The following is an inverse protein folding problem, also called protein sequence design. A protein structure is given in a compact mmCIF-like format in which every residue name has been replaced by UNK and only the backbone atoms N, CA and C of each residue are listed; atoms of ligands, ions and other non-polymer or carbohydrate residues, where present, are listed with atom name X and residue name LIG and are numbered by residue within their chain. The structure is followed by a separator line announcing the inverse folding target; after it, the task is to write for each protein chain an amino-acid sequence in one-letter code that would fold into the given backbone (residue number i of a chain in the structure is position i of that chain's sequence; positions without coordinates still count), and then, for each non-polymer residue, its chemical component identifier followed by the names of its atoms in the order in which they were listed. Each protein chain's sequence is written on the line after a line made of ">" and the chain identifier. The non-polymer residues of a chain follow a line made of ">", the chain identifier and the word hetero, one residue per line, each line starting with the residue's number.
data_IF_962811397115
#
_entry.id   IF_962811397115
#
_cell.length_a   1.000
_cell.length_b   1.000
_cell.length_c   1.000
_cell.angle_alpha   90.00
_cell.angle_beta   90.00
_cell.angle_gamma   90.00
#
_symmetry.space_group_name_H-M   'P 1'
#
loop_
_entity.id
_entity.type
_entity.pdbx_description
1 polymer ?
#
# COMPACT_ATOMS: atom_id res chain seq x y z
N UNK A 1 17.82 -9.23 3.42
CA UNK A 1 19.14 -8.44 2.64
C UNK A 1 18.33 -8.11 1.26
N UNK A 2 17.22 -9.44 0.93
CA UNK A 2 16.96 -8.51 -0.63
C UNK A 2 15.90 -7.30 -0.40
N UNK A 3 15.48 -7.22 0.89
CA UNK A 3 14.13 -6.52 1.01
C UNK A 3 14.36 -4.80 1.52
N UNK A 4 15.62 -5.23 1.85
CA UNK A 4 16.58 -3.55 2.05
C UNK A 4 17.02 -3.18 1.14
N UNK A 5 17.81 -4.14 0.27
CA UNK A 5 18.12 -3.11 -1.01
C UNK A 5 17.34 -2.92 -2.23
N UNK A 6 16.18 -3.91 -1.97
CA UNK A 6 14.93 -3.40 -2.93
C UNK A 6 14.22 -1.90 -2.40
N UNK A 7 14.36 -1.80 -0.87
CA UNK A 7 13.39 -0.48 -0.14
C UNK A 7 14.50 0.88 -0.18
N UNK A 8 15.94 0.59 -0.52
CA UNK A 8 16.80 1.37 -0.64
C UNK A 8 17.03 2.03 -1.72
N UNK A 9 16.73 1.36 -3.39
CA UNK A 9 16.35 1.13 -4.68
C UNK A 9 15.31 2.23 -4.74
N UNK A 10 14.41 2.05 -4.29
CA UNK A 10 12.46 2.61 -4.52
C UNK A 10 12.59 3.87 -3.44
N UNK A 11 13.64 4.04 -3.01
CA UNK A 11 13.52 5.17 -2.26
C UNK A 11 14.48 6.38 -2.80
N UNK A 12 15.61 5.68 -3.72
CA UNK A 12 16.17 6.88 -4.59
C UNK A 12 15.46 7.37 -6.05
N UNK A 13 14.31 6.64 -6.22
CA UNK A 13 13.20 6.74 -7.29
C UNK A 13 12.48 7.89 -7.05
N UNK A 14 11.83 8.27 -7.77
CA UNK A 14 10.72 9.33 -8.28
C UNK A 14 9.36 8.70 -7.38
N UNK A 15 8.62 9.04 -6.14
CA UNK A 15 8.11 8.53 -5.23
C UNK A 15 6.64 7.97 -5.91
N UNK A 16 6.13 8.77 -7.43
CA UNK A 16 4.95 7.66 -8.37
C UNK A 16 5.59 7.00 -8.77
N UNK A 17 6.81 6.65 -9.24
CA UNK A 17 7.52 5.95 -10.28
C UNK A 17 7.88 4.62 -9.02
N UNK A 18 8.56 5.18 -7.67
CA UNK A 18 8.62 4.02 -6.90
C UNK A 18 7.10 3.12 -6.54
N UNK A 19 6.10 4.00 -6.36
CA UNK A 19 4.43 2.86 -5.84
C UNK A 19 4.06 2.50 -6.86
N UNK A 20 4.24 3.00 -7.84
CA UNK A 20 3.93 2.11 -9.29
C UNK A 20 4.78 0.81 -9.54
N UNK A 21 6.13 0.48 -9.54
CA UNK A 21 6.80 -0.45 -8.81
C UNK A 21 6.76 -1.59 -7.81
N UNK A 22 6.03 -0.68 -6.66
CA UNK A 22 6.03 -1.67 -5.80
C UNK A 22 4.65 -2.09 -5.70
N UNK A 23 3.96 -1.91 -6.46
CA UNK A 23 1.97 -2.55 -6.68
C UNK A 23 2.53 -3.58 -7.50
N UNK A 24 3.69 -3.13 -8.94
CA UNK A 24 3.72 -4.21 -9.91
C UNK A 24 4.40 -5.40 -9.58
N UNK A 25 5.58 -5.06 -8.12
CA UNK A 25 6.18 -6.12 -7.24
C UNK A 25 5.04 -7.42 -6.59
N UNK A 26 4.30 -6.64 -6.34
CA UNK A 26 3.01 -7.20 -5.57
C UNK A 26 2.18 -8.21 -6.46
N UNK A 27 1.90 -7.68 -7.59
CA UNK A 27 1.12 -8.23 -8.70
C UNK A 27 2.11 -9.28 -9.16
N UNK A 28 3.06 -9.60 -9.52
CA UNK A 28 3.95 -10.49 -9.49
C UNK A 28 4.28 -11.30 -8.43
N UNK A 29 4.04 -11.61 -7.36
CA UNK A 29 4.29 -12.12 -6.03
C UNK A 29 5.42 -12.05 -5.46
N UNK A 30 6.41 -10.71 -5.84
CA UNK A 30 8.21 -10.47 -5.68
C UNK A 30 7.89 -10.18 -4.21
N UNK A 31 6.78 -10.07 -4.12
CA UNK A 31 6.75 -9.56 -2.59
C UNK A 31 6.86 -10.52 -1.43
N UNK A 32 7.16 -10.74 -0.14
CA UNK A 32 7.18 -11.90 0.48
C UNK A 32 5.75 -12.13 0.95
N UNK A 33 5.46 -13.52 0.67
CA UNK A 33 4.35 -14.32 1.04
C UNK A 33 4.59 -14.63 2.50
N UNK A 34 3.96 -14.56 3.12
CA UNK A 34 3.83 -15.20 4.59
C UNK A 34 2.10 -15.36 5.32
N UNK A 35 1.19 -15.14 4.07
CA UNK A 35 -0.40 -15.06 4.89
C UNK A 35 -0.27 -13.83 6.07
N UNK A 36 -1.66 -13.32 6.44
CA UNK A 36 -1.84 -12.82 7.37
C UNK A 36 -1.22 -13.32 9.14
N UNK A 37 -0.44 -12.02 9.63
CA UNK A 37 -0.27 -12.27 10.66
C UNK A 37 -1.14 -12.56 11.64
N UNK A 38 -0.82 -13.90 12.34
CA UNK A 38 -2.32 -14.11 13.77
C UNK A 38 -1.78 -14.61 14.51
N UNK A 39 -2.90 -14.47 15.54
CA UNK A 39 -2.56 -14.92 17.16
C UNK A 39 -4.11 -15.34 17.86
N UNK A 40 -4.61 -15.71 18.92
CA UNK A 40 -5.78 -15.30 19.52
C UNK A 40 -5.78 -14.15 20.23
N UNK A 41 -4.60 -13.12 20.61
CA UNK A 41 -4.92 -11.95 21.41
C UNK A 41 -4.41 -11.02 19.83
N UNK A 42 -4.31 -10.77 18.60
CA UNK A 42 -4.84 -10.12 17.18
C UNK A 42 -5.99 -9.98 17.06
N UNK A 43 -6.75 -11.24 17.27
CA UNK A 43 -8.12 -11.18 16.49
C UNK A 43 -9.08 -9.90 16.69
N UNK A 44 -9.21 -9.01 16.08
CA UNK A 44 -10.15 -7.97 16.52
C UNK A 44 -11.27 -7.60 15.81
N UNK A 45 -12.82 -7.80 16.73
CA UNK A 45 -13.73 -7.91 15.67
C UNK A 45 -14.00 -6.29 15.47
N UNK A 46 -14.50 -5.67 14.22
CA UNK A 46 -14.87 -4.73 13.87
C UNK A 46 -15.67 -4.48 12.73
N UNK A 47 -16.92 -4.09 12.80
CA UNK A 47 -18.06 -3.77 11.66
C UNK A 47 -18.75 -5.68 11.78
N UNK A 48 -18.97 -6.11 12.88
CA UNK A 48 -19.11 -7.79 12.94
C UNK A 48 -19.00 -8.67 12.11
N UNK A 49 -17.35 -7.98 11.72
CA UNK A 49 -16.44 -8.76 10.84
C UNK A 49 -15.31 -9.27 11.91
N UNK A 50 -14.58 -10.59 12.01
CA UNK A 50 -13.10 -10.85 12.79
C UNK A 50 -12.03 -10.70 11.70
N UNK A 51 -10.80 -9.67 12.20
CA UNK A 51 -10.03 -9.56 11.35
C UNK A 51 -8.99 -10.40 12.20
N UNK A 52 -8.00 -11.07 11.85
CA UNK A 52 -6.93 -11.89 11.97
C UNK A 52 -6.12 -11.01 12.63
N UNK A 53 -5.60 -10.02 12.43
CA UNK A 53 -4.91 -8.80 13.38
C UNK A 53 -5.40 -7.14 13.03
N UNK A 54 -4.87 -6.39 13.97
CA UNK A 54 -5.69 -4.75 13.67
C UNK A 54 -4.83 -4.29 12.80
N UNK A 55 -4.02 -4.73 12.18
CA UNK A 55 -2.94 -3.50 11.10
C UNK A 55 -3.33 -4.10 10.09
N UNK A 56 -4.08 -3.06 9.42
CA UNK A 56 -3.88 -2.99 7.66
C UNK A 56 -3.21 -1.96 6.94
N UNK A 57 -3.28 -1.77 5.53
CA UNK A 57 -2.74 -0.94 4.57
C UNK A 57 -4.06 0.18 4.08
N UNK A 58 -4.17 1.50 4.65
CA UNK A 58 -4.96 2.39 4.50
C UNK A 58 -4.93 2.47 2.90
N UNK A 59 -6.36 3.69 2.58
CA UNK A 59 -6.21 3.91 1.40
C UNK A 59 -5.35 5.18 0.75
N UNK A 60 -5.09 4.89 -0.43
CA UNK A 60 -4.24 5.26 -1.79
C UNK A 60 -2.99 5.06 -1.81
N UNK A 61 -3.21 3.67 -1.38
CA UNK A 61 -2.15 2.78 -1.60
C UNK A 61 -2.45 2.10 -3.16
N UNK A 62 -3.42 1.20 -2.95
CA UNK A 62 -4.32 0.89 -3.91
C UNK A 62 -5.39 1.55 -4.09
N UNK A 63 -5.37 2.32 -5.26
CA UNK A 63 -6.70 3.22 -5.51
C UNK A 63 -7.29 2.29 -6.66
N UNK A 64 -6.66 1.48 -7.35
CA UNK A 64 -7.14 0.74 -8.30
C UNK A 64 -7.64 -0.85 -7.73
N UNK A 65 -7.64 -1.48 -6.75
CA UNK A 65 -7.51 -2.47 -6.29
C UNK A 65 -6.60 -3.69 -6.90
N UNK A 66 -5.51 -3.11 -7.62
CA UNK A 66 -4.44 -3.99 -8.35
C UNK A 66 -3.70 -5.00 -7.91
N UNK A 67 -3.52 -5.17 -6.33
CA UNK A 67 -2.84 -6.06 -5.82
C UNK A 67 -3.59 -6.62 -4.54
N UNK A 68 -4.80 -6.57 -4.19
CA UNK A 68 -5.44 -6.75 -2.78
C UNK A 68 -5.19 -7.86 -2.09
N UNK A 69 -5.20 -8.98 -3.07
CA UNK A 69 -4.43 -10.74 -1.95
C UNK A 69 -3.33 -10.29 -1.50
N UNK A 70 -2.14 -10.12 -3.13
CA UNK A 70 -1.13 -10.00 -2.83
C UNK A 70 -1.07 -8.89 -1.77
N UNK A 71 -1.49 -7.69 -1.31
CA UNK A 71 -1.23 -7.12 -0.09
C UNK A 71 -1.27 -7.65 0.98
N UNK A 72 -2.45 -8.44 1.14
CA UNK A 72 -2.98 -9.18 2.05
C UNK A 72 -2.11 -10.16 2.61
N UNK A 73 -1.66 -11.23 1.67
CA UNK A 73 -0.64 -12.13 1.67
C UNK A 73 0.80 -11.69 2.15
N UNK A 74 0.65 -10.25 2.77
CA UNK A 74 2.44 -9.90 3.44
C UNK A 74 2.24 -9.49 4.72
N UNK A 75 1.02 -10.12 5.57
CA UNK A 75 0.68 -9.93 6.60
C UNK A 75 -0.24 -9.35 7.59
N UNK A 76 -0.95 -8.24 6.47
CA UNK A 76 -2.29 -7.54 6.97
C UNK A 76 -3.43 -8.56 6.92
N UNK A 77 -4.02 -7.72 8.00
CA UNK A 77 -5.68 -8.22 8.30
C UNK A 77 -6.24 -7.72 7.76
N UNK A 78 -6.19 -6.33 6.95
CA UNK A 78 -7.30 -5.98 6.29
C UNK A 78 -6.76 -4.65 5.19
N UNK A 79 -7.03 -4.28 4.30
CA UNK A 79 -6.61 -3.71 3.25
C UNK A 79 -7.71 -2.30 2.88
N UNK A 80 -7.67 -0.97 2.53
CA UNK A 80 -8.57 -0.27 2.47
C UNK A 80 -8.13 0.40 0.94
N UNK A 81 -8.54 0.26 0.12
CA UNK A 81 -9.10 0.68 -1.43
C UNK A 81 -9.70 1.58 -1.68
N UNK A 82 -8.70 2.41 -2.76
CA UNK A 82 -9.44 3.40 -3.08
C UNK A 82 -8.41 4.83 -2.92
N UNK A 83 -9.00 5.79 -2.79
CA UNK A 83 -10.41 6.30 -3.01
C UNK A 83 -10.77 6.25 -4.61
N UNK A 84 -11.90 5.45 -4.48
CA UNK A 84 -12.02 5.50 -6.05
C UNK A 84 -13.73 6.54 -6.34
N UNK A 85 -13.49 7.13 -7.65
CA UNK A 85 -14.44 7.83 -7.83
C UNK A 85 -15.36 7.15 -8.85
N UNK A 86 -16.78 7.40 -9.12
CA UNK A 86 -17.80 6.84 -10.61
C UNK A 86 -17.39 6.62 -11.43
N UNK A 87 -16.79 8.08 -11.82
CA UNK A 87 -15.86 8.39 -13.10
C UNK A 87 -14.37 8.20 -13.20
N UNK A 88 -13.82 7.99 -13.74
CA UNK A 88 -12.15 8.13 -13.78
C UNK A 88 -11.56 9.69 -14.49
N UNK A 89 -10.46 9.85 -13.18
CA UNK A 89 -9.85 10.75 -13.33
C UNK A 89 -8.29 11.01 -13.61
N UNK A 90 -7.39 11.85 -14.42
CA UNK A 90 -6.42 12.05 -14.33
C UNK A 90 -5.61 12.21 -13.05
N UNK A 91 -6.62 13.24 -12.26
CA UNK A 91 -5.71 13.75 -10.97
C UNK A 91 -5.01 14.88 -11.67
N UNK A 92 -4.40 15.36 -10.51
CA UNK A 92 -3.43 16.48 -10.49
C UNK A 92 -2.19 16.50 -11.54
N UNK A 93 -1.85 17.65 -11.75
CA UNK A 93 -0.13 17.25 -12.75
C UNK A 93 0.73 17.29 -11.90
N UNK A 94 1.36 16.12 -12.31
CA UNK A 94 3.41 15.58 -11.67
C UNK A 94 3.95 16.97 -11.51
N UNK A 95 4.67 17.29 -10.33
CA UNK A 95 4.81 15.76 -9.48
C UNK A 95 4.03 16.28 -8.50
N UNK A 96 3.23 15.46 -7.63
CA UNK A 96 2.06 15.49 -6.59
C UNK A 96 2.31 14.45 -5.92
N UNK A 97 3.47 13.85 -5.05
CA UNK A 97 3.90 13.23 -4.67
C UNK A 97 5.08 13.72 -4.13
N UNK A 98 5.75 13.83 -3.25
CA UNK A 98 6.68 14.46 -2.00
C UNK A 98 7.10 13.50 -0.98
N UNK A 99 8.22 12.77 -0.60
CA UNK A 99 8.85 12.67 0.24
C UNK A 99 9.58 13.76 1.37
N UNK A 100 9.13 13.92 2.48
CA UNK A 100 10.23 14.34 3.52
C UNK A 100 11.03 13.37 4.40
N UNK A 101 11.95 12.26 4.28
CA UNK A 101 12.62 11.84 4.64
C UNK A 101 13.09 12.31 6.16
N UNK A 102 13.66 13.33 6.33
CA UNK A 102 13.73 13.78 7.93
C UNK A 102 12.47 14.15 8.62
N UNK A 103 11.56 14.47 8.38
CA UNK A 103 10.40 14.17 9.31
C UNK A 103 9.74 12.69 8.83
N UNK A 104 10.37 12.10 8.43
CA UNK A 104 9.66 10.60 8.08
C UNK A 104 7.76 11.53 7.79
N UNK A 105 7.55 11.61 6.80
CA UNK A 105 6.76 12.24 6.12
C UNK A 105 6.26 12.25 4.40
N UNK A 106 5.41 12.27 3.84
CA UNK A 106 5.23 12.59 2.90
C UNK A 106 3.96 13.38 2.53
N UNK A 107 4.45 14.41 1.45
CA UNK A 107 2.66 15.30 1.06
C UNK A 107 2.34 14.76 -0.32
N UNK A 108 1.42 14.72 -0.64
CA UNK A 108 0.75 14.80 -1.71
C UNK A 108 -0.69 15.39 -2.25
N UNK A 109 -0.64 15.68 -3.28
CA UNK A 109 -1.78 16.45 -4.35
C UNK A 109 -2.54 15.51 -5.39
N UNK A 110 -2.44 14.57 -5.03
CA UNK A 110 -3.10 13.45 -5.68
C UNK A 110 -4.42 14.16 -6.98
N UNK A 111 -5.77 14.12 -5.94
CA UNK A 111 -6.74 14.75 -6.83
C UNK A 111 -7.52 13.39 -7.28
N UNK A 112 -7.61 12.22 -6.50
CA UNK A 112 -8.51 11.27 -6.40
C UNK A 112 -8.30 10.71 -8.38
N UNK A 113 -6.44 10.68 -9.15
CA UNK A 113 -6.20 10.10 -9.88
C UNK A 113 -6.15 8.65 -9.74
#
# INVERSE_FOLDING_TARGET
>A
MIEAAGLALLRRLDPETAHALALKALRLGLAGVAGPVTSPRLITRLFGRDLPNPVGVAAGFDKNAEAVDATLACGFGFVEVGAVTPRPQPGNPRPRLFRLPQDRAAINRFGFN
#
